data_IF_495431353235
#
_entry.id   IF_495431353235
#
_cell.length_a   1.000
_cell.length_b   1.000
_cell.length_c   1.000
_cell.angle_alpha   90.00
_cell.angle_beta   90.00
_cell.angle_gamma   90.00
#
_symmetry.space_group_name_H-M   'P 1'
#
loop_
_entity.id
_entity.type
_entity.pdbx_description
1 polymer ?
#
# COMPACT_ATOMS: atom_id res chain seq x y z
N UNK A 1 -27.62 7.37 18.61
CA UNK A 1 -27.43 7.07 20.20
C UNK A 1 -26.35 6.88 20.68
N UNK A 2 -25.25 8.17 20.93
CA UNK A 2 -24.18 7.46 21.66
C UNK A 2 -24.00 7.12 23.43
N UNK A 3 -22.72 5.60 22.94
CA UNK A 3 -23.13 5.56 24.15
C UNK A 3 -21.98 6.06 25.34
N UNK A 4 -21.89 6.34 26.21
CA UNK A 4 -20.84 6.86 27.36
C UNK A 4 -19.64 5.76 27.19
N UNK A 5 -18.69 6.04 27.54
CA UNK A 5 -17.70 5.28 27.45
C UNK A 5 -17.47 4.46 28.64
N UNK A 6 -18.35 4.78 29.69
CA UNK A 6 -18.87 4.35 30.92
C UNK A 6 -19.63 2.90 30.43
N UNK A 7 -20.71 3.11 29.32
CA UNK A 7 -21.58 1.47 29.03
C UNK A 7 -20.38 0.66 28.43
N UNK A 8 -19.17 0.87 27.87
CA UNK A 8 -18.22 -0.32 27.86
C UNK A 8 -18.64 -1.59 28.32
N UNK A 9 -18.93 -2.74 28.00
CA UNK A 9 -18.66 -3.63 28.92
C UNK A 9 -17.48 -4.43 29.50
N UNK A 10 -16.49 -4.13 29.10
CA UNK A 10 -14.99 -4.32 28.98
C UNK A 10 -13.99 -2.99 28.53
N UNK A 11 -12.92 -2.67 29.37
CA UNK A 11 -12.17 -2.32 28.89
C UNK A 11 -10.41 -2.83 29.68
N UNK A 12 -9.89 -2.75 28.70
CA UNK A 12 -8.40 -3.72 29.17
C UNK A 12 -7.22 -2.84 28.85
N UNK A 13 -6.10 -2.73 29.45
CA UNK A 13 -4.74 -1.53 29.63
C UNK A 13 -4.09 -2.90 29.08
N UNK A 14 -4.06 -3.79 28.92
CA UNK A 14 -2.84 -5.03 28.60
C UNK A 14 -3.35 -5.70 27.50
N UNK A 15 -3.49 -4.31 26.45
CA UNK A 15 -3.25 -4.65 25.07
C UNK A 15 -1.33 -4.77 24.67
N UNK A 16 -0.90 -5.10 23.88
CA UNK A 16 0.57 -6.19 23.40
C UNK A 16 0.68 -5.47 21.88
N UNK A 17 1.10 -4.37 21.31
CA UNK A 17 1.61 -3.98 20.01
C UNK A 17 2.50 -4.47 20.04
N UNK A 18 2.73 -4.29 18.56
CA UNK A 18 3.80 -5.42 17.83
C UNK A 18 4.23 -4.50 16.58
N UNK A 19 5.24 -4.17 16.66
CA UNK A 19 6.09 -3.19 15.42
C UNK A 19 6.84 -4.59 14.88
N UNK A 20 6.22 -4.27 12.85
CA UNK A 20 7.24 -4.78 12.20
C UNK A 20 7.86 -3.74 11.10
N UNK A 21 8.79 -4.04 11.55
CA UNK A 21 10.23 -3.54 10.79
C UNK A 21 10.77 -4.54 9.17
N UNK A 22 10.58 -4.15 8.22
CA UNK A 22 11.53 -4.88 6.60
C UNK A 22 12.67 -4.23 6.59
N UNK A 23 13.27 -4.94 6.24
CA UNK A 23 14.89 -4.48 6.06
C UNK A 23 15.15 -5.04 4.74
N UNK A 24 16.03 -4.46 3.74
CA UNK A 24 17.01 -4.77 2.72
C UNK A 24 16.18 -5.50 1.31
N UNK A 25 16.83 -5.68 0.52
CA UNK A 25 15.28 -6.19 -0.85
C UNK A 25 14.93 -7.66 -0.34
N UNK A 26 15.04 -8.39 0.45
CA UNK A 26 14.33 -9.60 0.43
C UNK A 26 13.35 -9.12 2.08
N UNK A 27 13.30 -7.76 2.39
CA UNK A 27 12.41 -7.57 2.96
C UNK A 27 12.44 -7.95 4.54
N UNK A 28 13.93 -8.78 5.03
CA UNK A 28 13.83 -9.21 6.07
C UNK A 28 13.11 -8.69 7.01
N UNK A 29 12.24 -9.42 8.47
CA UNK A 29 11.69 -8.92 9.09
C UNK A 29 11.86 -9.13 10.07
N UNK A 30 12.26 -7.66 11.16
CA UNK A 30 12.02 -8.03 12.85
C UNK A 30 11.24 -7.37 13.25
N UNK A 31 10.76 -8.31 14.43
CA UNK A 31 9.36 -7.85 15.30
C UNK A 31 9.92 -7.44 16.53
N UNK A 32 8.89 -6.16 17.46
CA UNK A 32 9.37 -5.55 18.59
C UNK A 32 7.69 -5.61 19.66
N UNK A 33 7.59 -6.62 20.29
CA UNK A 33 6.13 -6.52 21.41
C UNK A 33 6.35 -5.49 22.69
N UNK A 34 5.26 -4.79 22.63
CA UNK A 34 5.31 -3.51 23.47
C UNK A 34 4.09 -3.62 24.62
N UNK A 35 4.14 -4.34 25.37
CA UNK A 35 2.68 -4.73 26.44
C UNK A 35 2.59 -3.57 27.13
N UNK A 36 1.98 -3.26 27.97
CA UNK A 36 1.21 -2.11 28.88
C UNK A 36 1.78 -0.93 28.59
N UNK A 37 2.09 -0.24 27.40
CA UNK A 37 2.01 0.92 26.69
C UNK A 37 1.31 1.78 26.21
N UNK A 38 1.26 3.29 26.07
CA UNK A 38 0.23 3.84 25.57
C UNK A 38 0.68 3.30 23.54
N UNK A 39 -0.48 4.00 22.78
CA UNK A 39 -0.27 3.91 21.32
C UNK A 39 0.83 5.03 21.21
N UNK A 40 0.87 5.93 21.70
CA UNK A 40 1.51 7.16 21.39
C UNK A 40 3.44 6.91 21.59
N UNK A 41 3.50 6.16 22.68
CA UNK A 41 4.94 5.59 22.90
C UNK A 41 5.16 4.86 22.02
N UNK A 42 4.41 3.43 21.61
CA UNK A 42 4.38 3.00 20.88
C UNK A 42 4.90 3.61 19.19
N UNK A 43 4.26 4.38 18.72
CA UNK A 43 4.35 5.29 17.44
C UNK A 43 5.67 6.01 17.32
N UNK A 44 6.08 6.82 18.89
CA UNK A 44 7.59 6.81 19.05
C UNK A 44 8.59 5.68 18.71
N UNK A 45 8.31 4.55 18.92
CA UNK A 45 9.04 3.70 18.94
C UNK A 45 9.01 3.21 17.25
N UNK A 46 8.11 3.04 17.10
CA UNK A 46 8.15 3.05 15.25
C UNK A 46 8.85 3.99 14.53
N UNK A 47 8.86 5.07 14.87
CA UNK A 47 10.01 5.94 14.43
C UNK A 47 11.44 5.70 14.76
N UNK A 48 11.48 5.41 15.68
CA UNK A 48 13.55 5.29 16.03
C UNK A 48 13.67 3.73 15.43
N UNK A 49 12.91 2.63 15.48
CA UNK A 49 13.15 1.47 15.18
C UNK A 49 13.02 1.41 13.47
N UNK A 50 12.33 2.21 12.96
CA UNK A 50 12.36 2.63 11.10
C UNK A 50 13.13 3.44 10.47
N UNK A 51 14.28 4.15 11.60
CA UNK A 51 14.99 5.46 11.78
C UNK A 51 14.68 6.12 10.73
N UNK A 52 13.25 6.43 11.21
CA UNK A 52 12.75 7.73 10.88
C UNK A 52 12.49 7.78 9.66
N UNK A 53 11.56 6.30 9.32
CA UNK A 53 10.92 6.32 8.17
C UNK A 53 12.13 5.66 6.80
N UNK A 54 12.98 5.25 7.10
CA UNK A 54 14.13 4.68 6.64
C UNK A 54 14.25 3.39 6.09
N UNK A 55 13.00 3.20 6.71
CA UNK A 55 12.79 1.65 7.05
C UNK A 55 11.29 0.94 7.00
N UNK A 56 10.70 0.33 5.73
CA UNK A 56 9.46 0.26 5.83
C UNK A 56 9.38 -0.83 7.26
N UNK A 57 7.86 0.15 7.39
CA UNK A 57 7.67 -0.67 9.20
C UNK A 57 6.10 -0.53 9.01
N UNK A 58 4.98 -1.51 9.83
CA UNK A 58 3.85 -2.13 10.46
C UNK A 58 3.44 -2.07 11.56
N UNK A 59 2.43 -1.59 12.43
CA UNK A 59 2.13 -1.43 13.81
C UNK A 59 0.78 -2.44 13.56
N UNK A 60 0.71 -3.02 14.50
CA UNK A 60 -0.84 -4.20 14.84
C UNK A 60 -1.03 -4.23 16.76
N UNK A 61 -2.00 -4.48 16.56
CA UNK A 61 -2.41 -4.93 17.95
C UNK A 61 -2.08 -6.72 18.19
N UNK A 62 -1.57 -7.32 19.04
CA UNK A 62 -1.59 -8.71 18.93
C UNK A 62 -3.05 -9.31 19.95
N UNK A 63 -3.76 -10.18 19.22
CA UNK A 63 -4.66 -10.43 19.36
C UNK A 63 -4.01 -12.10 20.28
N UNK A 64 -4.45 -11.88 21.71
CA UNK A 64 -4.69 -13.46 22.08
C UNK A 64 -5.72 -14.27 21.97
N UNK A 65 -5.76 -15.40 21.65
CA UNK A 65 -6.89 -16.46 21.79
C UNK A 65 -6.48 -17.13 22.51
N UNK A 66 -7.99 -17.64 23.13
CA UNK A 66 -7.70 -18.83 24.44
C UNK A 66 -6.96 -19.80 23.98
N UNK A 67 -6.24 -20.25 25.07
CA UNK A 67 -5.30 -21.07 25.20
C UNK A 67 -5.08 -22.13 24.45
N UNK A 68 -4.03 -22.14 23.58
CA UNK A 68 -3.96 -23.45 22.20
C UNK A 68 -4.06 -22.73 20.75
N UNK A 69 -4.43 -21.99 20.67
CA UNK A 69 -4.81 -21.05 19.05
C UNK A 69 -3.70 -20.24 18.83
N UNK A 70 -2.98 -19.96 17.87
CA UNK A 70 -1.79 -19.08 17.31
C UNK A 70 -2.72 -17.53 17.61
N UNK A 71 -2.05 -16.55 17.91
CA UNK A 71 -3.04 -15.37 17.83
C UNK A 71 -2.68 -14.56 16.94
N UNK A 72 -4.02 -13.64 16.78
CA UNK A 72 -3.91 -12.73 15.70
C UNK A 72 -3.20 -11.69 15.55
N UNK A 73 -2.95 -10.96 14.35
CA UNK A 73 -2.78 -9.59 14.43
C UNK A 73 -3.89 -8.96 13.84
N UNK A 74 -3.95 -7.37 13.99
CA UNK A 74 -4.64 -6.16 14.20
C UNK A 74 -4.01 -5.43 13.63
N UNK A 75 -3.89 -5.05 12.23
CA UNK A 75 -3.20 -4.46 11.86
C UNK A 75 -3.68 -2.76 11.91
N UNK A 76 -2.77 -1.83 12.63
CA UNK A 76 -3.40 -0.69 12.97
C UNK A 76 -3.00 0.75 12.02
N UNK A 77 -1.30 -0.01 11.43
CA UNK A 77 -0.82 0.90 10.29
C UNK A 77 -0.20 -0.12 9.76
N UNK A 78 -0.19 -0.13 8.44
CA UNK A 78 0.96 -0.57 7.02
C UNK A 78 0.25 -2.38 7.36
N UNK A 79 0.42 -3.29 6.86
CA UNK A 79 0.59 -5.04 6.87
C UNK A 79 2.13 -6.08 6.82
N UNK A 80 2.10 -6.68 6.73
CA UNK A 80 3.04 -7.79 6.14
C UNK A 80 3.45 -6.88 5.12
N UNK A 81 4.30 -6.65 4.58
CA UNK A 81 5.05 -6.49 3.14
C UNK A 81 5.66 -7.30 2.75
N UNK A 82 6.54 -8.78 3.39
CA UNK A 82 6.19 -9.80 2.34
C UNK A 82 5.49 -10.29 1.83
N UNK A 83 3.91 -10.30 2.22
CA UNK A 83 2.94 -10.75 1.64
C UNK A 83 2.12 -9.81 0.50
N UNK A 84 1.79 -10.38 -0.61
CA UNK A 84 1.44 -9.38 -1.65
C UNK A 84 -0.06 -9.53 -1.01
N UNK A 85 -1.26 -8.17 -1.35
CA UNK A 85 -2.28 -7.67 -0.58
C UNK A 85 -3.44 -8.14 -1.94
N UNK A 86 -4.01 -9.26 -1.19
CA UNK A 86 -4.89 -9.92 -2.30
C UNK A 86 -6.38 -9.02 -2.02
N UNK A 87 -6.75 -8.23 -1.26
CA UNK A 87 -7.95 -7.16 -1.12
C UNK A 87 -7.56 -5.76 -1.12
N UNK A 88 -8.71 -4.76 -1.05
CA UNK A 88 -8.52 -3.50 -1.24
C UNK A 88 -8.14 -2.76 -0.27
N UNK A 89 -8.26 -3.24 1.15
CA UNK A 89 -7.84 -3.01 2.22
C UNK A 89 -6.38 -3.32 2.42
N UNK A 90 -5.54 -4.25 2.15
CA UNK A 90 -4.62 -4.47 2.39
C UNK A 90 -3.52 -3.48 1.16
N UNK A 91 -4.15 -2.99 0.19
CA UNK A 91 -3.54 -2.15 -0.48
C UNK A 91 -3.49 -1.32 -0.07
N UNK A 92 -4.51 -0.65 0.41
CA UNK A 92 -4.62 0.82 1.67
C UNK A 92 -3.68 0.59 1.92
N UNK A 93 -3.43 -0.50 3.17
CA UNK A 93 -2.23 -0.89 4.66
C UNK A 93 -0.59 -0.57 3.57
N UNK A 94 -0.30 -1.09 2.54
CA UNK A 94 0.57 -1.15 1.80
C UNK A 94 0.88 0.24 1.11
N UNK A 95 0.05 1.00 0.28
CA UNK A 95 0.30 2.41 0.02
C UNK A 95 1.11 3.46 1.02
N UNK A 96 -0.18 3.26 2.69
CA UNK A 96 0.52 3.89 3.34
C UNK A 96 1.91 3.98 3.76
N UNK A 97 2.69 2.23 4.10
CA UNK A 97 3.85 2.51 4.14
C UNK A 97 4.84 2.77 2.96
N UNK A 98 4.59 2.63 1.65
CA UNK A 98 5.33 2.78 0.76
C UNK A 98 5.70 4.41 0.31
N UNK A 99 4.88 5.44 1.02
CA UNK A 99 4.18 6.89 0.71
C UNK A 99 5.19 7.00 2.20
N UNK A 100 4.92 6.38 3.11
CA UNK A 100 6.18 6.87 4.27
C UNK A 100 7.39 7.08 3.87
N UNK A 101 8.04 5.56 3.34
CA UNK A 101 9.30 5.45 3.05
C UNK A 101 9.57 6.23 2.07
N UNK A 102 8.91 6.43 0.90
CA UNK A 102 9.41 7.34 -0.47
C UNK A 102 9.53 8.70 -0.12
N UNK A 103 8.64 9.22 1.18
CA UNK A 103 8.64 10.51 1.11
C UNK A 103 10.07 10.60 1.77
N UNK A 104 10.16 9.94 2.58
CA UNK A 104 11.42 9.91 3.94
C UNK A 104 12.70 10.10 2.88
N UNK A 105 12.77 9.35 1.87
CA UNK A 105 13.80 8.90 0.95
C UNK A 105 14.19 9.82 0.16
N UNK A 106 13.08 10.79 -0.14
CA UNK A 106 13.17 12.25 -1.27
C UNK A 106 13.34 13.18 -0.49
N UNK A 107 12.50 13.46 0.98
CA UNK A 107 13.09 14.18 1.69
C UNK A 107 15.11 14.07 2.03
N UNK A 108 15.28 13.19 1.95
CA UNK A 108 16.76 12.98 1.98
C UNK A 108 17.74 13.42 0.76
N UNK A 109 16.83 13.81 0.02
CA UNK A 109 17.51 13.39 -1.60
C UNK A 109 18.25 12.61 -2.08
N UNK A 110 17.53 10.93 -1.86
CA UNK A 110 17.54 9.84 -2.49
C UNK A 110 16.84 9.33 -3.30
N UNK A 111 17.14 8.51 -4.12
CA UNK A 111 16.62 8.12 -4.89
C UNK A 111 14.99 7.16 -4.85
N UNK A 112 13.82 7.85 -4.93
CA UNK A 112 12.38 7.26 -4.60
C UNK A 112 12.20 5.55 -5.29
N UNK A 113 13.32 4.95 -4.84
CA UNK A 113 12.94 3.49 -5.12
C UNK A 113 12.98 2.69 -4.04
N UNK A 114 11.57 1.42 -3.97
CA UNK A 114 11.81 0.66 -2.89
C UNK A 114 12.97 -0.12 -2.38
N UNK A 115 12.93 -0.86 -1.36
CA UNK A 115 13.76 -1.69 -0.57
C UNK A 115 14.71 -2.28 -1.27
N UNK A 116 14.57 -3.08 -2.27
CA UNK A 116 14.60 -3.87 -3.49
C UNK A 116 15.11 -3.47 -4.92
N UNK A 117 15.18 -1.97 -4.84
CA UNK A 117 15.64 -1.01 -6.03
C UNK A 117 14.67 -1.02 -7.33
N UNK A 118 13.54 -1.44 -6.72
CA UNK A 118 12.46 -1.29 -8.07
C UNK A 118 11.78 -0.09 -7.61
N UNK A 119 11.12 0.27 -8.82
CA UNK A 119 10.27 1.62 -9.10
C UNK A 119 8.98 1.66 -8.32
N UNK A 120 8.29 2.42 -7.96
CA UNK A 120 6.87 2.55 -7.63
C UNK A 120 5.63 3.00 -8.75
N UNK A 121 5.32 2.21 -9.16
CA UNK A 121 4.23 2.59 -10.55
C UNK A 121 2.62 2.30 -9.72
N UNK A 122 2.22 3.64 -10.00
CA UNK A 122 0.80 4.01 -9.53
C UNK A 122 -0.41 3.74 -10.75
N UNK A 123 -1.34 2.57 -10.91
CA UNK A 123 -2.35 2.34 -11.75
C UNK A 123 -3.54 2.34 -11.42
N UNK A 124 -3.94 3.91 -11.88
CA UNK A 124 -5.30 4.16 -11.71
C UNK A 124 -5.48 5.66 -12.89
N UNK A 125 -7.35 5.51 -13.08
CA UNK A 125 -7.95 6.47 -14.31
C UNK A 125 -8.18 7.71 -13.70
N UNK A 126 -7.64 8.50 -14.94
CA UNK A 126 -8.05 10.24 -14.46
C UNK A 126 -8.28 10.99 -15.82
N UNK A 127 -8.23 11.91 -15.78
CA UNK A 127 -9.10 12.95 -17.32
C UNK A 127 -7.66 13.04 -17.74
N UNK A 128 -7.91 13.69 -19.16
CA UNK A 128 -6.85 13.73 -19.82
C UNK A 128 -5.54 13.45 -20.13
N UNK A 129 -5.60 12.47 -19.84
CA UNK A 129 -4.46 11.20 -20.34
C UNK A 129 -4.45 9.87 -21.07
N UNK A 130 -3.37 9.59 -21.59
CA UNK A 130 -3.17 7.98 -22.50
C UNK A 130 -2.56 7.35 -21.75
N UNK A 131 -2.27 6.90 -21.11
CA UNK A 131 -1.83 5.99 -20.02
C UNK A 131 -2.54 6.06 -18.31
N UNK A 132 -2.86 5.04 -17.88
CA UNK A 132 -3.19 5.13 -16.48
C UNK A 132 -2.32 4.98 -15.41
N UNK A 133 -1.15 5.37 -15.80
CA UNK A 133 0.08 4.86 -15.36
C UNK A 133 0.45 6.31 -14.47
N UNK A 134 1.77 6.03 -13.46
CA UNK A 134 2.52 6.82 -12.83
C UNK A 134 3.17 6.82 -12.16
N UNK A 135 4.43 7.44 -12.00
CA UNK A 135 5.50 7.23 -10.91
C UNK A 135 5.83 8.61 -10.20
N UNK A 136 5.46 8.14 -8.27
CA UNK A 136 5.21 9.37 -7.40
C UNK A 136 6.36 9.58 -7.24
N UNK A 137 6.63 11.19 -6.60
CA UNK A 137 8.14 11.17 -5.82
C UNK A 137 9.21 11.58 -7.26
N UNK A 138 9.24 11.65 -8.81
CA UNK A 138 9.72 11.65 -10.09
C UNK A 138 9.03 13.17 -10.47
N UNK A 139 10.13 13.83 -11.25
CA UNK A 139 9.57 14.91 -12.07
C UNK A 139 8.68 14.69 -12.96
N UNK A 140 8.91 13.30 -13.70
CA UNK A 140 7.70 12.82 -14.79
C UNK A 140 7.29 12.16 -14.13
N UNK A 141 5.91 12.17 -13.77
CA UNK A 141 5.13 11.48 -12.95
C UNK A 141 4.23 11.08 -13.77
N UNK A 142 3.54 11.43 -15.22
CA UNK A 142 3.40 10.81 -16.00
C UNK A 142 3.90 9.91 -16.98
N UNK A 143 3.35 8.34 -16.98
CA UNK A 143 4.17 7.91 -17.68
C UNK A 143 3.39 7.45 -19.32
N UNK A 144 4.26 7.88 -20.32
CA UNK A 144 4.15 8.53 -21.60
C UNK A 144 3.75 6.44 -22.61
N UNK A 145 4.16 6.29 -23.39
CA UNK A 145 3.91 5.38 -24.42
C UNK A 145 5.44 5.12 -25.00
N UNK A 146 5.80 3.41 -24.86
CA UNK A 146 6.96 3.21 -24.69
C UNK A 146 8.01 3.35 -23.59
N UNK A 147 7.53 4.74 -22.72
CA UNK A 147 8.36 5.36 -21.19
C UNK A 147 9.00 3.39 -20.72
N UNK A 148 7.37 2.59 -20.30
CA UNK A 148 8.58 1.14 -19.90
C UNK A 148 8.10 0.08 -21.05
N UNK A 149 8.94 -1.15 -20.80
CA UNK A 149 9.28 -2.25 -21.65
C UNK A 149 7.60 -3.09 -21.39
N UNK A 150 6.84 -2.51 -21.37
CA UNK A 150 5.43 -3.29 -22.24
C UNK A 150 5.48 -3.67 -22.76
N UNK A 151 4.78 -4.70 -23.08
CA UNK A 151 3.98 -4.98 -24.48
C UNK A 151 3.04 -4.62 -25.59
N UNK A 152 3.49 -4.25 -26.55
CA UNK A 152 2.15 -3.46 -27.41
C UNK A 152 0.91 -3.73 -27.34
N UNK A 153 0.87 -5.17 -26.82
CA UNK A 153 -0.79 -5.31 -26.84
C UNK A 153 -1.42 -4.71 -25.31
N UNK A 154 -0.15 -4.83 -24.47
CA UNK A 154 -0.91 -4.26 -23.44
C UNK A 154 -0.50 -3.18 -23.01
N UNK A 155 0.33 -2.33 -23.22
CA UNK A 155 -0.09 -1.02 -23.47
C UNK A 155 -1.25 -0.18 -24.21
N UNK A 156 -1.90 -1.38 -25.29
CA UNK A 156 -3.31 -0.46 -26.04
C UNK A 156 -4.16 -1.00 -25.05
N UNK A 157 -4.35 -1.80 -24.59
CA UNK A 157 -5.45 -2.76 -23.37
C UNK A 157 -5.33 -1.76 -22.34
N UNK A 158 -4.67 -0.97 -21.84
CA UNK A 158 -4.52 0.06 -20.55
C UNK A 158 -4.97 1.18 -21.36
N UNK A 159 -4.39 2.11 -22.69
CA UNK A 159 -4.78 3.07 -23.07
C UNK A 159 -6.54 2.70 -23.54
N UNK A 160 -7.37 1.68 -23.86
CA UNK A 160 -8.81 1.74 -24.67
C UNK A 160 -8.77 1.48 -23.23
N UNK A 161 -8.70 1.13 -21.99
CA UNK A 161 -9.36 1.11 -20.58
C UNK A 161 -9.47 2.50 -20.14
N UNK A 162 -8.51 3.34 -19.91
CA UNK A 162 -8.57 4.53 -20.23
C UNK A 162 -9.17 5.37 -21.16
N UNK A 163 -9.29 5.16 -22.36
CA UNK A 163 -10.17 5.69 -23.29
C UNK A 163 -11.79 5.41 -22.97
N UNK A 164 -12.31 4.98 -22.34
CA UNK A 164 -12.92 3.73 -22.12
C UNK A 164 -13.94 4.78 -20.41
N UNK A 165 -12.87 5.21 -19.53
CA UNK A 165 -12.96 6.27 -18.10
C UNK A 165 -13.15 7.47 -19.24
N UNK A 166 -12.34 8.09 -20.26
CA UNK A 166 -12.78 9.51 -20.42
C UNK A 166 -13.95 9.79 -21.36
N UNK A 167 -14.71 8.66 -22.19
CA UNK A 167 -16.01 8.56 -22.60
C UNK A 167 -17.05 8.58 -21.75
N UNK A 168 -16.89 8.07 -20.83
CA UNK A 168 -17.75 8.69 -19.64
C UNK A 168 -18.60 10.12 -19.18
N UNK A 169 -19.72 10.35 -18.67
CA UNK A 169 -20.47 11.58 -18.33
C UNK A 169 -19.85 11.26 -17.33
N UNK A 170 -19.61 12.59 -16.40
CA UNK A 170 -18.78 12.81 -15.26
C UNK A 170 -20.04 12.47 -13.99
N UNK A 171 -20.91 11.22 -14.57
CA UNK A 171 -22.12 11.09 -13.46
C UNK A 171 -22.44 9.93 -13.89
N UNK A 172 -22.45 8.30 -13.46
CA UNK A 172 -21.90 8.33 -12.05
C UNK A 172 -20.48 7.38 -11.77
N UNK A 173 -20.65 7.68 -10.22
CA UNK A 173 -19.03 7.30 -10.04
C UNK A 173 -17.89 6.06 -10.24
N UNK A 174 -17.11 6.08 -10.36
CA UNK A 174 -16.47 4.52 -11.03
C UNK A 174 -16.67 3.29 -10.11
N UNK A 175 -17.03 3.30 -8.58
CA UNK A 175 -17.18 2.24 -7.79
C UNK A 175 -18.03 1.63 -8.24
N UNK A 176 -19.38 1.66 -9.42
CA UNK A 176 -20.54 0.91 -9.25
C UNK A 176 -20.76 0.21 -10.95
N UNK A 177 -19.48 0.53 -11.13
CA UNK A 177 -19.33 -0.67 -12.42
C UNK A 177 -17.92 -1.77 -11.92
N UNK A 178 -18.82 -2.86 -11.90
CA UNK A 178 -18.29 -4.48 -11.41
C UNK A 178 -16.92 -4.54 -12.94
N UNK A 179 -17.50 -4.08 -13.98
CA UNK A 179 -17.26 -4.54 -15.31
C UNK A 179 -15.98 -4.11 -15.47
N UNK A 180 -15.51 -2.42 -15.21
CA UNK A 180 -14.67 -1.84 -15.37
C UNK A 180 -13.52 -2.22 -14.10
N UNK A 181 -14.25 -2.14 -13.15
CA UNK A 181 -12.79 -2.58 -11.92
C UNK A 181 -12.58 -4.17 -12.28
N UNK A 182 -13.26 -4.85 -12.90
CA UNK A 182 -13.06 -6.51 -13.03
C UNK A 182 -11.57 -6.41 -14.23
N UNK A 183 -11.87 -5.43 -15.77
CA UNK A 183 -10.89 -5.20 -16.05
C UNK A 183 -10.02 -4.11 -15.76
N UNK A 184 -9.67 -3.87 -14.53
CA UNK A 184 -8.74 -2.65 -14.32
C UNK A 184 -7.86 -3.95 -13.35
N UNK A 185 -8.66 -4.98 -12.67
CA UNK A 185 -7.44 -6.03 -11.75
C UNK A 185 -6.85 -6.96 -13.05
N UNK A 186 -7.57 -7.53 -13.98
CA UNK A 186 -6.99 -8.36 -14.82
C UNK A 186 -5.26 -7.80 -15.56
N UNK A 187 -5.52 -6.34 -15.71
CA UNK A 187 -4.75 -5.11 -16.21
C UNK A 187 -3.76 -5.09 -15.39
N UNK A 188 -4.06 -5.30 -14.18
CA UNK A 188 -3.13 -4.81 -12.70
C UNK A 188 -2.36 -6.13 -12.69
N UNK A 189 -2.74 -7.06 -12.96
CA UNK A 189 -2.04 -8.59 -12.86
C UNK A 189 -0.96 -8.44 -13.80
N UNK A 190 -1.84 -8.27 -15.85
CA UNK A 190 -0.60 -8.11 -16.46
C UNK A 190 0.49 -7.05 -16.14
N UNK A 191 0.39 -5.76 -15.68
CA UNK A 191 1.33 -5.32 -15.31
C UNK A 191 2.26 -5.34 -14.73
N UNK A 192 1.68 -6.20 -13.75
CA UNK A 192 2.59 -6.59 -12.42
C UNK A 192 3.70 -7.88 -12.86
N UNK A 193 3.62 -8.71 -13.89
CA UNK A 193 3.94 -9.73 -14.30
C UNK A 193 4.94 -9.12 -15.32
N UNK A 194 4.82 -8.36 -16.13
CA UNK A 194 5.39 -7.86 -17.09
C UNK A 194 6.55 -6.94 -16.25
N UNK A 195 6.38 -6.32 -15.59
CA UNK A 195 6.98 -5.26 -14.55
C UNK A 195 7.96 -5.78 -13.65
N UNK A 196 7.90 -7.44 -13.21
CA UNK A 196 8.10 -7.78 -11.78
C UNK A 196 9.23 -7.21 -11.25
N UNK A 197 10.07 -7.23 -12.44
CA UNK A 197 11.91 -6.85 -11.82
C UNK A 197 12.35 -5.50 -12.06
N UNK A 198 10.99 -4.48 -12.25
CA UNK A 198 11.69 -3.34 -12.76
C UNK A 198 10.85 -2.43 -11.72
N UNK A 199 9.91 -3.08 -11.32
CA UNK A 199 8.72 -1.95 -10.40
C UNK A 199 7.52 -2.69 -9.90
N UNK A 200 7.56 -2.58 -8.89
CA UNK A 200 5.87 -2.63 -7.85
C UNK A 200 5.17 -1.78 -8.82
N UNK A 201 4.02 -2.16 -9.04
CA UNK A 201 2.77 -2.00 -9.49
C UNK A 201 1.09 -1.81 -8.55
N UNK A 202 1.34 -0.70 -8.13
CA UNK A 202 -0.07 -0.33 -6.83
C UNK A 202 -1.36 -0.07 -7.44
N UNK A 203 -2.23 -0.85 -7.91
CA UNK A 203 -3.92 -0.33 -7.96
C UNK A 203 -4.13 0.58 -7.11
N UNK A 204 -4.69 1.93 -7.77
CA UNK A 204 -4.80 3.40 -7.23
C UNK A 204 -6.39 3.22 -7.33
N UNK A 205 -7.40 2.65 -7.86
CA UNK A 205 -8.39 2.35 -8.40
C UNK A 205 -9.71 1.86 -7.35
N UNK A 206 -9.13 1.62 -6.22
CA UNK A 206 -9.67 0.63 -5.02
C UNK A 206 -9.56 1.48 -3.42
#
# INVERSE_FOLDING_TARGET
>A
MVRAPSDVPWQSDERTFRICVFEGADSRLSTFDYSRTSLTTVLEQCAWRSDEEARLWALAVVVQTSAGEPGGLVWLSGTDYRTRPSRPSGWRARREMQDRYLAARTRRGEAPLLPDGRRLIRMFFDHGRTLPLWETFTDHYTIERGALPLTPGLERDLATWQETWEDRSPDPAPGDDETFLTTAWALHARLERELEDIAEVRPDFC
#
